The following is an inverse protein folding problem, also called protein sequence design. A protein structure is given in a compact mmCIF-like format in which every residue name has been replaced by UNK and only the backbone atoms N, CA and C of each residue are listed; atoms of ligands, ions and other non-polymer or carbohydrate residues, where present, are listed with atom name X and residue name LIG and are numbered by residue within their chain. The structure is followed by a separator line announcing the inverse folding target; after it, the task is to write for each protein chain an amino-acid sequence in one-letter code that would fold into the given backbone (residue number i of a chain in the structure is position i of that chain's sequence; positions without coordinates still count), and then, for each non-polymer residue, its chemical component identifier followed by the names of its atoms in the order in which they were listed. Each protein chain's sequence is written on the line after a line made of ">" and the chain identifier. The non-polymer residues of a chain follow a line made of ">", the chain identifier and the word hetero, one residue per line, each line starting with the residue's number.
data_IF_265480263262
#
_entry.id   IF_265480263262
#
_cell.length_a   1.000
_cell.length_b   1.000
_cell.length_c   1.000
_cell.angle_alpha   90.00
_cell.angle_beta   90.00
_cell.angle_gamma   90.00
#
_symmetry.space_group_name_H-M   'P 1'
#
loop_
_entity.id
_entity.type
_entity.pdbx_description
1 polymer ?
#
# COMPACT_ATOMS: atom_id res chain seq x y z
N UNK A 1 -25.59 -4.66 -5.17
CA UNK A 1 -25.44 -3.41 -5.01
C UNK A 1 -24.72 -2.79 -3.40
N UNK A 2 -24.86 -3.30 -2.25
CA UNK A 2 -24.76 -2.64 -1.44
C UNK A 2 -23.40 -3.23 -0.96
N UNK A 3 -22.39 -3.44 -1.04
CA UNK A 3 -21.33 -3.87 -0.89
C UNK A 3 -20.02 -2.49 -0.37
N UNK A 4 -20.20 -1.79 -1.27
CA UNK A 4 -19.20 -0.38 -1.26
C UNK A 4 -19.87 0.64 -0.22
N UNK A 5 -20.78 0.87 -0.38
CA UNK A 5 -21.51 1.68 0.81
C UNK A 5 -20.03 1.94 2.04
N UNK A 6 -19.89 1.00 2.73
CA UNK A 6 -18.77 1.02 3.86
C UNK A 6 -17.64 0.70 3.91
N UNK A 7 -17.04 0.93 2.59
CA UNK A 7 -15.80 1.30 2.34
C UNK A 7 -15.29 2.05 1.85
N UNK A 8 -15.77 3.14 2.08
CA UNK A 8 -15.15 4.58 2.07
C UNK A 8 -13.82 4.75 2.15
N UNK A 9 -13.09 4.58 3.16
CA UNK A 9 -11.67 4.84 3.03
C UNK A 9 -10.45 3.93 1.69
N UNK A 10 -10.90 2.87 1.80
CA UNK A 10 -10.67 2.08 0.64
C UNK A 10 -10.98 2.83 -0.60
N UNK A 11 -12.00 3.12 -1.11
CA UNK A 11 -12.13 4.08 -2.16
C UNK A 11 -11.37 4.84 -2.34
N UNK A 12 -11.16 6.32 -1.34
CA UNK A 12 -10.81 7.22 -0.18
C UNK A 12 -8.92 7.15 -0.99
N UNK A 13 -8.43 5.86 -0.68
CA UNK A 13 -7.07 5.39 -0.77
C UNK A 13 -6.85 5.10 -2.59
N UNK A 14 -7.53 4.30 -3.08
CA UNK A 14 -7.57 4.22 -4.53
C UNK A 14 -7.85 5.56 -5.41
N UNK A 15 -8.56 5.83 -4.79
CA UNK A 15 -8.88 7.49 -5.55
C UNK A 15 -7.31 7.91 -5.66
N UNK A 16 -6.96 8.34 -4.31
CA UNK A 16 -5.98 8.83 -3.86
C UNK A 16 -4.52 8.94 -4.21
N UNK A 17 -4.40 7.60 -4.47
CA UNK A 17 -3.35 6.49 -5.18
C UNK A 17 -3.61 7.09 -6.99
N UNK A 18 -4.74 6.66 -7.59
CA UNK A 18 -5.10 7.04 -8.65
C UNK A 18 -4.35 8.66 -9.12
N UNK A 19 -4.78 9.33 -8.58
CA UNK A 19 -4.41 11.05 -8.89
C UNK A 19 -3.80 11.41 -8.86
N UNK A 20 -2.66 10.80 -7.64
CA UNK A 20 -1.47 11.26 -7.81
C UNK A 20 -0.56 10.56 -8.68
N UNK A 21 -0.63 9.18 -9.32
CA UNK A 21 0.13 8.81 -10.24
C UNK A 21 -0.67 9.46 -11.80
N UNK A 22 -1.51 9.81 -12.25
CA UNK A 22 -2.03 10.36 -13.03
C UNK A 22 -1.60 12.03 -13.36
N UNK A 23 -1.32 12.49 -11.60
CA UNK A 23 -1.10 14.20 -11.90
C UNK A 23 0.58 13.79 -11.87
N UNK A 24 1.41 12.82 -12.01
CA UNK A 24 2.67 12.86 -11.91
C UNK A 24 3.01 12.49 -13.55
N UNK A 25 2.19 11.72 -14.19
CA UNK A 25 2.35 10.94 -15.29
C UNK A 25 2.27 12.01 -16.29
N UNK A 26 1.69 13.07 -15.82
CA UNK A 26 1.31 14.41 -17.14
C UNK A 26 2.50 15.46 -17.12
N UNK A 27 3.39 15.70 -15.75
CA UNK A 27 4.28 16.19 -15.21
C UNK A 27 5.54 15.57 -15.94
N UNK A 28 5.77 14.66 -15.62
CA UNK A 28 7.05 13.95 -16.17
C UNK A 28 6.71 12.09 -16.07
N UNK A 29 7.72 11.32 -16.40
CA UNK A 29 8.36 10.35 -16.41
C UNK A 29 7.98 9.51 -15.03
N UNK A 30 7.25 9.30 -14.78
CA UNK A 30 7.02 8.12 -13.35
C UNK A 30 8.44 6.93 -13.50
N UNK A 31 8.63 6.20 -14.12
CA UNK A 31 9.12 5.52 -14.59
C UNK A 31 10.59 5.59 -13.98
N UNK A 32 11.20 7.27 -14.08
CA UNK A 32 12.47 7.67 -13.93
C UNK A 32 13.05 7.64 -12.75
N UNK A 33 13.72 7.26 -11.97
CA UNK A 33 14.10 6.88 -10.06
C UNK A 33 14.65 8.59 -10.33
N UNK A 34 15.06 9.44 -10.46
CA UNK A 34 15.47 10.72 -10.32
C UNK A 34 14.56 11.56 -10.17
N UNK A 35 13.37 11.42 -11.10
CA UNK A 35 12.04 12.03 -10.71
C UNK A 35 10.86 11.61 -9.80
N UNK A 36 11.29 10.78 -9.74
CA UNK A 36 10.32 10.04 -8.17
C UNK A 36 10.97 10.62 -6.90
N UNK A 37 12.35 10.20 -6.98
CA UNK A 37 12.68 11.05 -5.76
C UNK A 37 13.03 12.06 -5.70
N UNK A 38 12.85 13.23 -6.47
CA UNK A 38 12.29 14.18 -6.74
C UNK A 38 11.24 15.03 -5.98
N UNK A 39 9.82 13.88 -6.02
CA UNK A 39 8.33 14.26 -6.08
C UNK A 39 7.91 13.09 -4.87
N UNK A 40 8.88 12.72 -4.17
CA UNK A 40 8.90 12.14 -2.62
C UNK A 40 8.88 10.82 -2.54
N UNK A 41 8.89 9.97 -3.26
CA UNK A 41 10.07 8.73 -3.30
C UNK A 41 10.84 8.44 -2.47
N UNK A 42 10.94 7.30 -1.63
CA UNK A 42 11.76 7.18 -0.43
C UNK A 42 13.19 6.83 -1.22
N UNK A 43 14.45 7.73 -1.12
CA UNK A 43 15.73 7.29 -1.78
C UNK A 43 15.91 7.37 -0.32
N UNK A 44 17.32 6.65 -0.18
CA UNK A 44 17.75 6.24 1.31
C UNK A 44 18.94 7.47 1.53
N UNK A 45 19.75 7.88 0.73
CA UNK A 45 20.46 9.20 1.41
C UNK A 45 19.56 10.24 1.33
N UNK A 46 18.85 10.79 1.10
CA UNK A 46 17.77 12.23 1.34
C UNK A 46 17.32 11.70 2.73
N UNK A 47 16.69 10.60 3.04
CA UNK A 47 16.46 9.80 4.41
C UNK A 47 17.91 9.96 5.46
N UNK A 48 18.37 9.62 5.09
CA UNK A 48 19.54 9.26 6.06
C UNK A 48 20.54 10.82 6.03
N UNK A 49 20.82 11.17 5.42
CA UNK A 49 21.39 12.30 5.24
C UNK A 49 20.83 13.83 5.38
N UNK A 50 19.42 14.06 4.24
CA UNK A 50 19.09 15.34 4.42
C UNK A 50 17.89 15.29 5.29
N UNK A 51 17.51 14.11 6.17
CA UNK A 51 16.66 13.93 7.30
C UNK A 51 15.19 14.34 6.85
N UNK A 52 14.99 13.70 5.27
CA UNK A 52 13.65 13.97 4.79
C UNK A 52 12.76 12.55 5.49
N UNK A 53 12.25 12.51 6.60
CA UNK A 53 11.46 11.17 7.29
C UNK A 53 10.23 11.35 6.22
N UNK A 54 9.99 12.26 5.98
CA UNK A 54 8.32 12.20 5.28
C UNK A 54 8.15 11.70 4.09
N UNK A 55 9.46 11.05 3.75
CA UNK A 55 9.29 10.76 2.53
C UNK A 55 9.10 9.13 2.74
N UNK A 56 9.42 8.27 4.16
CA UNK A 56 8.35 6.85 4.36
C UNK A 56 6.77 7.26 4.37
N UNK A 57 6.50 8.25 4.32
CA UNK A 57 4.98 8.16 4.12
C UNK A 57 4.30 8.76 2.82
N UNK A 58 5.06 9.30 2.31
CA UNK A 58 4.90 9.97 0.65
C UNK A 58 5.29 9.08 -0.10
N UNK A 59 6.28 8.09 -0.20
CA UNK A 59 6.30 7.00 -0.73
C UNK A 59 5.23 6.03 -1.20
N UNK A 60 4.39 5.74 0.03
CA UNK A 60 3.39 4.92 0.04
C UNK A 60 2.27 5.29 -1.14
N UNK A 61 2.21 6.23 -1.49
CA UNK A 61 1.28 7.18 -2.58
C UNK A 61 1.59 6.94 -4.06
N UNK A 62 2.91 6.75 -4.42
CA UNK A 62 3.64 7.01 -5.39
C UNK A 62 3.66 5.70 -6.24
N UNK A 63 3.60 5.65 -7.58
CA UNK A 63 3.62 4.49 -8.39
C UNK A 63 4.44 4.85 -9.65
N UNK A 64 5.82 4.01 -9.59
CA UNK A 64 6.71 3.92 -11.01
C UNK A 64 6.02 3.27 -12.56
N UNK A 65 5.04 2.59 -12.65
CA UNK A 65 4.26 2.55 -13.91
C UNK A 65 2.86 2.30 -13.65
N UNK A 66 2.19 1.88 -14.55
CA UNK A 66 0.55 1.63 -14.69
C UNK A 66 0.22 0.29 -13.83
N UNK A 67 0.77 -0.64 -14.00
CA UNK A 67 0.90 -2.06 -13.56
C UNK A 67 1.19 -2.10 -12.24
N UNK A 68 1.83 -1.51 -11.68
CA UNK A 68 2.13 -1.30 -10.39
C UNK A 68 1.42 -1.27 -9.58
N UNK A 69 0.96 0.69 -10.12
CA UNK A 69 -0.65 0.94 -9.37
C UNK A 69 -1.51 -0.07 -9.89
N UNK A 70 -2.08 -0.73 -10.97
CA UNK A 70 -3.14 -1.59 -10.78
C UNK A 70 -3.28 -2.89 -9.90
N UNK A 71 -1.92 -2.86 -9.90
CA UNK A 71 -2.01 -4.49 -8.95
C UNK A 71 -2.37 -3.92 -7.43
N UNK A 72 -1.55 -2.82 -7.20
CA UNK A 72 -1.56 -2.45 -5.62
C UNK A 72 -2.89 -2.16 -5.47
N UNK A 73 -3.99 -1.44 -6.55
CA UNK A 73 -5.33 -0.94 -6.48
C UNK A 73 -6.07 -1.89 -6.39
N UNK A 74 -5.66 -3.21 -7.09
CA UNK A 74 -7.05 -4.46 -6.91
C UNK A 74 -6.81 -5.16 -5.57
N UNK A 75 -5.84 -4.85 -5.12
CA UNK A 75 -5.31 -5.45 -3.95
C UNK A 75 -5.67 -5.15 -2.97
N UNK A 76 -5.14 -3.57 -2.91
CA UNK A 76 -6.28 -2.76 -1.86
C UNK A 76 -7.99 -3.15 -1.96
N UNK A 77 -8.70 -2.95 -3.01
CA UNK A 77 -9.82 -3.37 -3.28
C UNK A 77 -10.24 -4.38 -2.54
N UNK A 78 -9.45 -5.55 -3.16
CA UNK A 78 -10.31 -7.02 -2.66
C UNK A 78 -9.79 -6.83 -1.21
N UNK A 79 -8.91 -6.88 -0.42
CA UNK A 79 -8.75 -6.66 0.78
C UNK A 79 -9.46 -5.64 1.93
N UNK A 80 -9.61 -4.70 0.83
CA UNK A 80 -10.79 -3.57 1.71
C UNK A 80 -12.31 -3.74 1.67
N UNK A 81 -12.62 -4.63 0.50
CA UNK A 81 -14.03 -4.69 0.91
C UNK A 81 -14.23 -5.44 1.80
N UNK A 82 -13.55 -6.43 2.77
CA UNK A 82 -13.41 -7.64 3.58
C UNK A 82 -13.68 -7.16 5.05
N UNK A 83 -11.95 -5.70 4.86
CA UNK A 83 -11.80 -5.58 6.26
C UNK A 83 -12.04 -4.77 6.98
N UNK A 84 -12.44 -3.73 5.64
CA UNK A 84 -13.08 -1.94 6.18
C UNK A 84 -13.94 -2.69 7.00
N UNK A 85 -15.20 -3.21 6.45
CA UNK A 85 -16.35 -3.28 7.23
C UNK A 85 -16.53 -4.22 8.26
N UNK A 86 -15.14 -5.30 8.48
CA UNK A 86 -14.93 -6.21 10.15
C UNK A 86 -14.82 -5.06 11.02
N UNK A 87 -13.26 -3.84 10.09
CA UNK A 87 -12.53 -3.22 11.23
C UNK A 87 -13.11 -1.67 11.70
N UNK A 88 -14.05 -1.75 10.87
CA UNK A 88 -14.55 -0.36 10.63
C UNK A 88 -13.13 0.98 9.98
N UNK A 89 -13.54 1.79 9.62
CA UNK A 89 -12.88 2.86 8.51
C UNK A 89 -11.63 3.25 9.10
N UNK A 90 -11.58 3.79 10.68
CA UNK A 90 -10.72 4.35 11.46
C UNK A 90 -9.34 3.40 11.50
N UNK A 91 -9.70 2.02 12.29
CA UNK A 91 -8.89 1.36 12.39
C UNK A 91 -8.48 0.72 11.24
N UNK A 92 -9.22 -0.09 9.86
CA UNK A 92 -8.69 -0.20 8.57
C UNK A 92 -7.47 1.10 8.06
N UNK A 93 -7.77 2.35 8.19
CA UNK A 93 -6.79 3.69 7.81
C UNK A 93 -5.36 2.86 8.68
N UNK A 94 -6.00 3.29 9.81
CA UNK A 94 -4.85 2.60 11.10
C UNK A 94 -3.83 1.39 10.44
N UNK A 95 -4.52 0.39 10.34
CA UNK A 95 -3.80 -0.92 9.56
C UNK A 95 -3.10 -0.25 8.18
N UNK A 96 -3.91 -0.21 7.20
CA UNK A 96 -3.04 0.27 6.48
C UNK A 96 -1.93 1.33 6.43
N UNK A 97 -2.06 2.45 7.25
CA UNK A 97 -0.80 3.58 7.52
C UNK A 97 0.38 3.41 8.20
N UNK A 98 -0.16 2.19 9.46
CA UNK A 98 1.14 1.92 9.99
C UNK A 98 1.93 0.65 9.83
N UNK A 99 1.37 -0.45 8.56
CA UNK A 99 1.86 -1.52 8.09
C UNK A 99 2.39 -0.89 6.73
N UNK A 100 2.04 0.33 6.04
CA UNK A 100 3.07 1.13 4.76
C UNK A 100 4.60 1.35 5.47
N UNK A 101 4.16 2.33 6.80
CA UNK A 101 5.20 3.01 7.39
C UNK A 101 6.36 2.02 7.77
N UNK A 102 5.78 0.87 8.45
CA UNK A 102 6.42 -0.12 9.05
C UNK A 102 7.33 -0.96 8.43
N UNK A 103 6.95 -1.26 7.16
CA UNK A 103 7.38 -1.74 5.46
C UNK A 103 8.08 -0.67 5.40
N UNK A 104 8.18 0.72 5.12
CA UNK A 104 8.95 1.70 4.90
C UNK A 104 10.67 1.76 5.96
N UNK A 105 9.82 1.63 7.11
CA UNK A 105 10.72 1.14 7.70
C UNK A 105 11.71 -0.17 7.71
N UNK A 106 11.64 -0.54 7.53
CA UNK A 106 12.07 -2.10 7.71
C UNK A 106 13.08 -2.01 6.76
N UNK A 107 12.14 -1.45 5.14
CA UNK A 107 13.27 -1.58 3.90
C UNK A 107 14.57 -0.50 4.19
N UNK A 108 13.99 0.50 4.87
CA UNK A 108 15.10 1.53 5.16
C UNK A 108 16.18 0.82 6.14
N UNK A 109 16.18 0.38 7.08
CA UNK A 109 16.69 -0.70 8.38
C UNK A 109 17.54 -2.01 6.98
N UNK A 110 16.84 -2.30 6.69
CA UNK A 110 17.88 -3.18 5.55
C UNK A 110 18.48 -3.09 4.99
N UNK A 111 18.12 -1.75 3.73
CA UNK A 111 18.95 -1.19 2.52
C UNK A 111 20.01 0.00 3.17
N UNK A 112 20.06 0.11 4.63
CA UNK A 112 20.72 1.56 4.72
C UNK A 112 22.19 1.73 4.13
N UNK A 113 23.16 0.55 4.42
CA UNK A 113 24.27 0.02 4.46
C UNK A 113 24.76 -0.14 2.74
N UNK A 114 23.61 -0.46 2.00
CA UNK A 114 23.38 -0.65 1.04
C UNK A 114 23.65 0.60 -0.33
N UNK A 115 25.15 0.76 -0.82
CA UNK A 115 25.94 2.27 -1.47
C UNK A 115 25.02 2.18 -2.88
N UNK A 116 24.21 1.35 -3.24
CA UNK A 116 22.69 1.48 -4.26
C UNK A 116 21.99 2.60 -4.18
N UNK A 117 22.08 3.46 -4.71
CA UNK A 117 21.09 4.99 -4.63
C UNK A 117 19.72 4.29 -4.76
N UNK A 118 18.91 3.32 -4.55
CA UNK A 118 17.74 2.80 -4.68
C UNK A 118 16.25 3.98 -4.57
N UNK A 119 15.53 4.26 -5.32
CA UNK A 119 14.39 4.60 -4.90
C UNK A 119 13.14 3.39 -5.02
N UNK A 120 12.71 3.76 -4.06
CA UNK A 120 11.19 2.70 -3.39
C UNK A 120 9.92 3.74 -3.91
N UNK A 121 9.06 3.14 -3.93
CA UNK A 121 7.69 3.77 -3.78
C UNK A 121 6.83 2.98 -3.90
N UNK A 122 5.17 2.56 -3.80
CA UNK A 122 4.43 1.78 -3.68
C UNK A 122 3.58 1.39 -2.56
N UNK A 123 2.44 1.33 -2.75
CA UNK A 123 1.59 1.12 -1.60
C UNK A 123 1.70 -0.73 -1.03
N UNK A 124 2.58 -1.14 -2.03
CA UNK A 124 2.63 -2.38 -1.43
C UNK A 124 2.79 -2.86 0.29
N UNK A 125 3.88 -2.07 0.38
CA UNK A 125 4.45 -2.20 2.49
C UNK A 125 2.66 -2.29 3.18
N UNK A 126 1.90 -1.47 2.30
CA UNK A 126 0.50 -1.44 3.46
C UNK A 126 -0.05 -2.54 3.19
N UNK A 127 -0.86 -2.60 1.64
CA UNK A 127 -1.12 -4.07 1.04
C UNK A 127 -0.62 -5.31 1.70
N UNK A 128 0.44 -5.71 1.81
CA UNK A 128 0.60 -6.52 2.35
C UNK A 128 0.49 -6.79 3.81
N UNK A 129 0.41 -5.78 4.64
CA UNK A 129 0.05 -5.56 6.00
C UNK A 129 -0.95 -5.55 6.06
N UNK A 130 -2.02 -5.41 5.37
CA UNK A 130 -3.28 -5.79 4.98
C UNK A 130 -4.10 -7.56 4.77
N UNK A 131 -2.69 -7.64 4.07
CA UNK A 131 -2.97 -9.53 3.68
C UNK A 131 -2.81 -9.94 5.54
N UNK A 132 -1.89 -9.94 6.09
CA UNK A 132 -1.43 -10.05 7.20
C UNK A 132 -2.77 -10.00 8.14
N UNK A 133 -3.25 -8.59 8.14
CA UNK A 133 -4.36 -8.86 9.27
C UNK A 133 -5.63 -9.57 9.04
N UNK A 134 -5.65 -9.90 7.65
CA UNK A 134 -6.74 -10.89 7.11
C UNK A 134 -6.29 -12.34 7.10
N UNK A 135 -5.02 -12.57 7.52
CA UNK A 135 -4.68 -14.12 7.98
C UNK A 135 -4.80 -14.28 9.35
N UNK A 136 -4.66 -12.93 10.06
CA UNK A 136 -4.43 -13.30 11.40
C UNK A 136 -6.16 -13.16 11.89
N UNK A 137 -6.89 -12.41 10.79
CA UNK A 137 -8.12 -12.53 11.35
C UNK A 137 -8.97 -13.80 11.26
N UNK A 138 -8.47 -14.49 10.09
CA UNK A 138 -8.84 -15.91 9.67
C UNK A 138 -7.98 -17.09 10.52
N UNK A 139 -7.28 -16.72 11.08
CA UNK A 139 -6.82 -18.26 12.15
C UNK A 139 -7.54 -17.64 13.65
N UNK A 140 -8.11 -16.72 13.83
CA UNK A 140 -8.52 -16.19 14.90
C UNK A 140 -10.18 -16.36 14.77
N UNK A 141 -10.71 -16.53 14.08
CA UNK A 141 -12.09 -16.64 13.45
C UNK A 141 -12.41 -18.08 13.20
N UNK A 142 -11.47 -18.84 12.86
CA UNK A 142 -11.70 -20.38 13.12
C UNK A 142 -11.82 -20.12 11.24
N UNK A 143 -11.20 -19.45 10.30
CA UNK A 143 -11.14 -19.68 9.04
C UNK A 143 -12.57 -18.45 8.53
N UNK A 144 -12.75 -17.98 9.05
CA UNK A 144 -14.27 -17.41 8.44
C UNK A 144 -13.80 -15.60 8.54
N UNK A 145 -14.09 -14.54 7.60
CA UNK A 145 -13.94 -12.94 7.67
C UNK A 145 -15.40 -12.71 7.44
N UNK A 146 -16.50 -12.42 8.34
CA UNK A 146 -17.84 -12.10 7.93
C UNK A 146 -18.39 -12.96 7.75
N UNK A 147 -19.19 -12.99 6.56
CA UNK A 147 -19.92 -13.99 5.67
C UNK A 147 -18.80 -15.46 4.70
N UNK A 148 -17.56 -14.58 4.43
CA UNK A 148 -16.41 -15.52 3.57
C UNK A 148 -15.80 -16.43 4.53
N UNK A 149 -15.95 -17.78 3.64
CA UNK A 149 -14.95 -19.01 4.70
C UNK A 149 -13.42 -18.44 3.69
N UNK A 150 -12.47 -18.49 4.38
CA UNK A 150 -10.72 -18.63 4.37
C UNK A 150 -10.78 -18.93 2.94
N UNK A 151 -11.29 -20.29 2.42
CA UNK A 151 -11.15 -20.93 1.26
C UNK A 151 -11.34 -19.57 -0.27
N UNK A 152 -12.31 -18.87 -0.07
CA UNK A 152 -12.64 -18.36 -1.65
C UNK A 152 -11.47 -16.77 -1.39
N UNK A 153 -11.23 -16.40 -0.39
CA UNK A 153 -9.61 -15.69 -0.23
C UNK A 153 -8.83 -16.02 -0.89
N UNK A 154 -8.09 -17.31 -0.47
CA UNK A 154 -7.01 -17.99 -0.97
C UNK A 154 -7.27 -18.06 -2.77
N UNK A 155 -8.31 -18.55 -2.74
CA UNK A 155 -8.30 -18.46 -4.38
C UNK A 155 -8.49 -17.06 -5.23
N UNK A 156 -8.54 -16.30 -4.61
CA UNK A 156 -8.51 -14.91 -5.21
C UNK A 156 -7.35 -14.61 -5.20
N UNK A 157 -6.48 -14.38 -3.74
CA UNK A 157 -5.16 -14.13 -3.68
C UNK A 157 -4.05 -15.16 -4.55
N UNK A 158 -4.71 -16.23 -4.72
CA UNK A 158 -4.20 -17.36 -5.73
C UNK A 158 -3.20 -17.38 -6.90
N UNK A 159 -4.55 -16.41 -7.48
CA UNK A 159 -5.18 -16.28 -9.18
C UNK A 159 -4.14 -14.75 -9.42
N UNK A 160 -3.80 -14.02 -8.51
CA UNK A 160 -2.57 -12.61 -8.86
C UNK A 160 -1.36 -13.39 -9.07
#
# INVERSE_FOLDING_TARGET
>A
MAKWKNNKVTILLILINTVIFLGLSVIGNTGDGGFMAGHGAMYIPYVTENGEYYRLFTCMFLHFDFSHLMNNMVMLGAFGLYLEPELGSIRFLAAYLLSGLGGNLLSLMVHINEATGSVSAGASGAVFGLMGVLVWMLLKNRGTVGRIRGQRIFLMVGLS
#
